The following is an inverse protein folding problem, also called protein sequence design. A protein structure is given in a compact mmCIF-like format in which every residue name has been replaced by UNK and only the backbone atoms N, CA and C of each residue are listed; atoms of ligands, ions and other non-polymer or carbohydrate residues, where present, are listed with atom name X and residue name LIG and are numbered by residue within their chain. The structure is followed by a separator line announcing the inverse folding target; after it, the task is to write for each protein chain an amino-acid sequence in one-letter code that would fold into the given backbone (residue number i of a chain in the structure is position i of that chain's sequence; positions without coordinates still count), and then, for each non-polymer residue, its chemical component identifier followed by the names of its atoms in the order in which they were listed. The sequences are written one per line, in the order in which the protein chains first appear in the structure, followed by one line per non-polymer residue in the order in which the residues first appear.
data_IF_912058082287
#
_entry.id   IF_912058082287
#
_cell.length_a   1.000
_cell.length_b   1.000
_cell.length_c   1.000
_cell.angle_alpha   90.00
_cell.angle_beta   90.00
_cell.angle_gamma   90.00
#
_symmetry.space_group_name_H-M   'P 1'
#
loop_
_entity.id
_entity.type
_entity.pdbx_description
1 polymer ?
#
# COMPACT_ATOMS: atom_id res chain seq x y z
N UNK A 1 -43.87 88.81 -29.20
CA UNK A 1 -42.43 88.41 -30.42
C UNK A 1 -41.31 89.79 -29.90
N UNK A 2 -40.57 89.38 -28.61
CA UNK A 2 -39.65 90.72 -27.92
C UNK A 2 -38.14 90.37 -28.49
N UNK A 3 -37.34 90.32 -30.08
CA UNK A 3 -36.41 90.38 -30.25
C UNK A 3 -35.54 91.23 -29.76
N UNK A 4 -34.44 90.05 -29.31
CA UNK A 4 -32.88 90.89 -28.46
C UNK A 4 -32.04 90.68 -29.72
N UNK A 5 -31.43 91.98 -30.11
CA UNK A 5 -30.77 91.50 -31.09
C UNK A 5 -29.10 92.15 -30.24
N UNK A 6 -28.20 90.87 -30.88
CA UNK A 6 -26.67 91.13 -30.38
C UNK A 6 -25.72 90.95 -31.50
N UNK A 7 -24.40 91.39 -31.33
CA UNK A 7 -23.68 91.17 -32.52
C UNK A 7 -23.25 89.25 -32.59
N UNK A 8 -23.35 88.87 -33.43
CA UNK A 8 -22.91 87.13 -33.31
C UNK A 8 -21.58 87.00 -33.57
N UNK A 9 -20.46 87.84 -33.98
CA UNK A 9 -19.13 88.25 -33.82
C UNK A 9 -18.31 87.88 -32.08
N UNK A 10 -19.66 88.47 -31.16
CA UNK A 10 -19.22 88.65 -29.67
C UNK A 10 -19.39 87.37 -29.08
N UNK A 11 -20.22 86.25 -29.48
CA UNK A 11 -20.40 85.24 -28.94
C UNK A 11 -20.26 83.93 -29.84
N UNK A 12 -19.65 83.42 -29.95
CA UNK A 12 -19.49 82.10 -30.79
C UNK A 12 -20.27 81.06 -30.26
N UNK A 13 -21.33 80.53 -30.32
CA UNK A 13 -22.03 79.50 -30.20
C UNK A 13 -20.68 78.15 -30.49
N UNK A 14 -21.19 76.92 -29.74
CA UNK A 14 -20.90 75.70 -30.09
C UNK A 14 -21.95 75.30 -31.63
N UNK A 15 -21.44 74.36 -32.21
CA UNK A 15 -22.18 74.11 -33.34
C UNK A 15 -23.23 73.41 -33.39
N UNK A 16 -23.00 72.63 -32.42
CA UNK A 16 -24.59 71.80 -31.77
C UNK A 16 -25.61 72.54 -31.39
N UNK A 17 -24.74 73.40 -30.61
CA UNK A 17 -25.97 74.47 -29.75
C UNK A 17 -26.59 75.80 -30.86
N UNK A 18 -25.84 75.70 -31.76
CA UNK A 18 -26.34 76.72 -32.57
C UNK A 18 -27.50 76.21 -33.79
N UNK A 19 -26.99 75.18 -33.90
CA UNK A 19 -28.22 74.17 -34.56
C UNK A 19 -29.39 73.69 -34.24
N UNK A 20 -29.26 73.08 -33.05
CA UNK A 20 -30.62 72.86 -31.98
C UNK A 20 -31.54 74.31 -31.72
N UNK A 21 -30.77 75.29 -31.78
CA UNK A 21 -31.37 76.64 -31.24
C UNK A 21 -31.91 77.49 -32.68
N UNK A 22 -30.96 76.99 -33.63
CA UNK A 22 -32.20 77.23 -34.67
C UNK A 22 -33.18 76.52 -35.20
N UNK A 23 -32.82 75.06 -35.22
CA UNK A 23 -33.95 74.23 -34.87
C UNK A 23 -35.27 74.40 -34.61
N UNK A 24 -35.09 75.53 -33.23
CA UNK A 24 -36.49 75.42 -32.46
C UNK A 24 -36.86 76.63 -32.58
N UNK A 25 -36.33 77.46 -33.55
CA UNK A 25 -37.06 79.05 -33.95
C UNK A 25 -36.06 79.89 -32.70
N UNK A 26 -35.75 79.46 -32.08
CA UNK A 26 -35.02 80.35 -30.51
C UNK A 26 -33.84 81.30 -31.46
N UNK A 27 -33.20 81.17 -32.37
CA UNK A 27 -32.62 82.48 -33.21
C UNK A 27 -32.34 82.17 -34.19
N UNK A 28 -32.19 83.60 -34.81
CA UNK A 28 -32.11 83.88 -36.32
C UNK A 28 -30.97 84.69 -36.57
N UNK A 29 -30.25 83.83 -37.49
CA UNK A 29 -28.94 84.87 -37.98
C UNK A 29 -28.95 85.30 -39.50
N UNK A 30 -29.12 86.45 -39.33
CA UNK A 30 -29.03 87.21 -40.87
C UNK A 30 -27.56 87.46 -41.15
N UNK A 31 -27.11 88.03 -42.43
CA UNK A 31 -26.24 87.91 -43.22
C UNK A 31 -25.67 88.66 -43.19
N UNK A 32 -25.31 89.52 -41.76
CA UNK A 32 -24.80 90.78 -41.22
C UNK A 32 -24.27 91.04 -39.79
N UNK A 33 -23.78 89.82 -39.59
CA UNK A 33 -23.21 89.55 -38.10
C UNK A 33 -24.38 89.89 -36.60
N UNK A 34 -25.39 90.09 -36.86
CA UNK A 34 -26.59 90.39 -36.36
C UNK A 34 -27.17 88.64 -35.83
N UNK A 35 -27.76 88.24 -34.60
CA UNK A 35 -28.17 87.15 -34.25
C UNK A 35 -29.38 87.87 -33.35
N UNK A 36 -30.55 87.06 -33.44
CA UNK A 36 -31.99 87.45 -33.06
C UNK A 36 -32.36 86.90 -32.02
N UNK A 37 -32.65 86.68 -30.94
CA UNK A 37 -33.32 85.88 -29.86
C UNK A 37 -34.63 86.17 -30.08
N UNK A 38 -35.82 84.88 -29.80
CA UNK A 38 -36.88 84.80 -29.65
C UNK A 38 -37.27 83.99 -27.96
N UNK A 39 -37.51 85.36 -27.30
CA UNK A 39 -37.17 85.63 -25.83
C UNK A 39 -38.54 84.46 -25.75
N UNK A 40 -39.49 84.16 -26.21
CA UNK A 40 -41.13 83.88 -26.37
C UNK A 40 -40.84 82.26 -26.35
N UNK A 41 -39.59 81.87 -27.52
CA UNK A 41 -39.37 80.00 -27.60
C UNK A 41 -38.20 80.16 -26.21
N UNK A 42 -37.44 80.89 -25.82
CA UNK A 42 -36.28 80.37 -24.50
C UNK A 42 -36.54 79.65 -23.46
N UNK A 43 -38.17 79.81 -23.02
CA UNK A 43 -38.67 79.27 -21.94
C UNK A 43 -38.67 77.75 -22.21
N UNK A 44 -39.23 77.09 -23.09
CA UNK A 44 -39.56 75.67 -23.72
C UNK A 44 -38.35 75.18 -23.80
N UNK A 45 -37.16 75.82 -24.51
CA UNK A 45 -35.60 75.02 -24.90
C UNK A 45 -35.20 75.02 -23.59
N UNK A 46 -34.95 76.09 -22.61
CA UNK A 46 -34.37 75.75 -21.26
C UNK A 46 -35.35 74.66 -20.56
N UNK A 47 -36.74 74.87 -20.74
CA UNK A 47 -37.60 73.56 -20.13
C UNK A 47 -36.70 72.16 -20.71
N UNK A 48 -36.68 72.05 -22.13
CA UNK A 48 -36.73 70.74 -22.75
C UNK A 48 -35.22 70.22 -22.34
N UNK A 49 -34.13 71.21 -22.52
CA UNK A 49 -32.79 70.86 -22.00
C UNK A 49 -32.68 70.26 -20.81
N UNK A 50 -33.32 71.29 -19.48
CA UNK A 50 -33.40 70.91 -18.63
C UNK A 50 -33.59 69.76 -17.77
N UNK A 51 -34.95 68.85 -18.75
CA UNK A 51 -35.55 67.60 -18.83
C UNK A 51 -34.69 66.63 -19.31
N UNK A 52 -33.83 66.74 -20.44
CA UNK A 52 -32.69 66.29 -21.20
C UNK A 52 -31.47 65.86 -20.40
N UNK A 53 -31.26 67.05 -19.34
CA UNK A 53 -30.32 66.89 -18.15
C UNK A 53 -30.79 66.03 -17.25
N UNK A 54 -31.90 66.26 -16.44
CA UNK A 54 -32.03 64.75 -15.44
C UNK A 54 -32.58 63.94 -16.00
N UNK A 55 -32.91 63.79 -17.64
CA UNK A 55 -32.73 62.01 -17.92
C UNK A 55 -31.42 61.68 -18.55
N UNK A 56 -30.41 62.11 -18.46
CA UNK A 56 -29.00 61.72 -18.69
C UNK A 56 -29.14 61.58 -17.09
N UNK A 57 -28.90 62.40 -16.52
CA UNK A 57 -28.86 62.10 -14.87
C UNK A 57 -28.80 60.40 -14.14
N UNK A 58 -30.56 60.49 -14.93
CA UNK A 58 -31.40 59.42 -13.99
C UNK A 58 -30.72 58.00 -14.80
N UNK A 59 -30.33 57.87 -15.92
CA UNK A 59 -29.28 57.30 -16.91
C UNK A 59 -28.16 56.89 -16.42
N UNK A 60 -27.61 57.68 -16.23
CA UNK A 60 -26.05 57.63 -15.66
C UNK A 60 -26.06 57.10 -14.40
N UNK A 61 -26.92 57.51 -12.99
CA UNK A 61 -27.52 56.19 -11.88
C UNK A 61 -27.45 55.06 -12.13
N UNK A 62 -28.64 54.49 -12.94
CA UNK A 62 -28.81 53.40 -13.20
C UNK A 62 -27.67 52.81 -14.10
N UNK A 63 -26.98 53.19 -15.36
CA UNK A 63 -25.73 52.74 -15.43
C UNK A 63 -24.38 51.93 -14.52
N UNK A 64 -24.49 53.23 -13.47
CA UNK A 64 -23.71 53.04 -12.78
C UNK A 64 -24.31 51.75 -11.16
N UNK A 65 -25.64 51.77 -10.94
CA UNK A 65 -26.17 50.53 -10.16
C UNK A 65 -25.92 49.20 -11.10
N UNK A 66 -25.93 48.99 -12.09
CA UNK A 66 -25.33 48.34 -13.16
C UNK A 66 -24.09 47.71 -12.72
N UNK A 67 -23.53 48.53 -13.18
CA UNK A 67 -21.86 48.12 -12.83
C UNK A 67 -21.70 47.87 -11.78
N UNK A 68 -22.35 48.43 -10.63
CA UNK A 68 -21.79 48.04 -8.89
C UNK A 68 -23.00 46.48 -8.96
N UNK A 69 -23.65 46.37 -9.55
CA UNK A 69 -24.38 44.89 -9.77
C UNK A 69 -23.58 44.04 -10.12
N UNK A 70 -23.14 44.02 -11.41
CA UNK A 70 -22.32 43.40 -12.02
C UNK A 70 -21.19 43.05 -11.33
N UNK A 71 -20.08 43.88 -11.03
CA UNK A 71 -19.30 43.90 -9.85
C UNK A 71 -19.14 43.07 -8.76
N UNK A 72 -20.06 43.06 -8.14
CA UNK A 72 -20.48 42.03 -7.12
C UNK A 72 -20.89 40.50 -7.49
N UNK A 73 -21.57 40.67 -8.50
CA UNK A 73 -21.95 39.14 -9.28
C UNK A 73 -20.88 38.00 -9.90
N UNK A 74 -19.46 39.29 -10.39
CA UNK A 74 -18.15 39.10 -10.43
C UNK A 74 -17.34 38.31 -9.43
N UNK A 75 -17.99 39.01 -8.22
CA UNK A 75 -17.10 38.63 -7.13
C UNK A 75 -17.39 37.30 -6.63
N UNK A 76 -19.23 37.36 -6.60
CA UNK A 76 -19.72 35.81 -5.95
C UNK A 76 -18.89 34.97 -7.24
N UNK A 77 -18.88 34.91 -8.44
CA UNK A 77 -18.68 33.84 -9.39
C UNK A 77 -16.90 33.57 -9.28
N UNK A 78 -16.12 34.39 -8.66
CA UNK A 78 -15.17 34.53 -8.88
C UNK A 78 -14.81 33.51 -7.34
N UNK A 79 -15.57 33.84 -6.03
CA UNK A 79 -15.25 32.80 -5.10
C UNK A 79 -15.84 31.43 -5.17
N UNK A 80 -17.34 31.39 -5.99
CA UNK A 80 -17.46 29.70 -5.73
C UNK A 80 -16.64 29.05 -7.04
N UNK A 81 -16.18 30.00 -8.23
CA UNK A 81 -14.85 29.04 -9.12
C UNK A 81 -13.53 28.62 -8.06
N UNK A 82 -13.47 29.38 -7.06
CA UNK A 82 -11.92 29.29 -6.04
C UNK A 82 -12.55 28.06 -5.34
N UNK A 83 -13.77 27.99 -4.65
CA UNK A 83 -14.05 26.82 -3.88
C UNK A 83 -14.02 25.65 -4.75
N UNK A 84 -14.84 25.69 -5.99
CA UNK A 84 -14.98 24.44 -6.78
C UNK A 84 -13.27 24.10 -7.13
N UNK A 85 -12.06 24.80 -7.40
CA UNK A 85 -11.23 24.82 -7.65
C UNK A 85 -10.35 23.65 -6.17
N UNK A 86 -10.55 24.35 -5.46
CA UNK A 86 -10.26 23.96 -4.10
C UNK A 86 -10.62 22.34 -3.62
N UNK A 87 -12.03 22.35 -4.19
CA UNK A 87 -12.89 20.66 -3.43
C UNK A 87 -12.04 19.98 -4.93
N UNK A 88 -12.00 20.62 -6.02
CA UNK A 88 -11.05 19.40 -7.24
C UNK A 88 -10.16 19.02 -7.07
N UNK A 89 -9.22 20.06 -6.10
CA UNK A 89 -7.56 19.36 -5.64
C UNK A 89 -8.09 18.67 -4.32
N UNK A 90 -9.02 18.82 -3.62
CA UNK A 90 -9.40 18.10 -2.61
C UNK A 90 -9.52 16.33 -3.09
N UNK A 91 -10.68 16.33 -4.15
CA UNK A 91 -11.42 15.23 -4.60
C UNK A 91 -10.23 14.33 -5.17
N UNK A 92 -9.19 15.28 -6.22
CA UNK A 92 -8.10 14.68 -6.35
C UNK A 92 -7.53 13.77 -5.90
N UNK A 93 -6.86 14.44 -4.63
CA UNK A 93 -6.13 14.16 -3.67
C UNK A 93 -6.57 12.48 -2.84
N UNK A 94 -7.52 12.89 -2.98
CA UNK A 94 -8.78 11.36 -2.08
C UNK A 94 -8.96 10.75 -3.20
N UNK A 95 -8.62 10.90 -4.57
CA UNK A 95 -8.57 9.81 -5.62
C UNK A 95 -7.58 9.14 -5.38
N UNK A 96 -6.54 9.99 -5.28
CA UNK A 96 -5.00 9.17 -5.30
C UNK A 96 -4.80 8.03 -4.09
N UNK A 97 -5.42 8.61 -3.08
CA UNK A 97 -5.11 7.93 -1.65
C UNK A 97 -6.04 6.57 -2.20
N UNK A 98 -7.45 6.81 -2.33
CA UNK A 98 -8.25 5.23 -2.70
C UNK A 98 -7.70 4.48 -3.52
N UNK A 99 -7.40 5.01 -4.43
CA UNK A 99 -6.62 4.42 -5.70
C UNK A 99 -5.02 3.34 -4.98
N UNK A 100 -4.45 3.88 -4.32
CA UNK A 100 -2.98 3.53 -3.49
C UNK A 100 -3.41 2.08 -2.35
N UNK A 101 -4.48 2.54 -1.49
CA UNK A 101 -5.39 1.54 -0.81
C UNK A 101 -6.08 0.58 -1.59
N UNK A 102 -6.45 0.46 -2.48
CA UNK A 102 -6.99 -0.63 -3.25
C UNK A 102 -5.75 -1.28 -3.84
N UNK A 103 -5.05 -0.18 -4.40
CA UNK A 103 -3.78 -1.24 -4.70
C UNK A 103 -3.11 -2.13 -3.72
N UNK A 104 -3.00 -1.66 -2.36
CA UNK A 104 -2.49 -2.49 -0.97
C UNK A 104 -3.00 -3.21 -0.85
N UNK A 105 -4.88 -3.25 -0.94
CA UNK A 105 -5.32 -4.30 -0.41
C UNK A 105 -5.80 -5.40 -1.37
N UNK A 106 -5.38 -5.00 -2.53
CA UNK A 106 -5.12 -6.13 -3.71
C UNK A 106 -4.11 -6.98 -3.23
N UNK A 107 -3.08 -6.39 -3.37
CA UNK A 107 -1.35 -7.13 -2.73
C UNK A 107 -2.11 -7.98 -1.78
N UNK A 108 -2.17 -7.40 -0.79
CA UNK A 108 -2.76 -8.28 0.52
C UNK A 108 -3.43 -9.51 0.21
N UNK A 109 -4.73 -9.36 -0.52
CA UNK A 109 -5.49 -9.99 -0.79
C UNK A 109 -4.98 -11.46 -1.54
N UNK A 110 -3.97 -11.07 -2.71
CA UNK A 110 -2.82 -11.82 -3.57
C UNK A 110 -2.22 -12.53 -2.61
N UNK A 111 -1.83 -12.37 -1.40
CA UNK A 111 -0.85 -12.78 -0.36
C UNK A 111 -1.60 -13.68 0.63
N UNK A 112 -2.89 -13.59 0.84
CA UNK A 112 -3.60 -13.84 1.83
C UNK A 112 -3.91 -15.19 0.95
N UNK A 113 -3.98 -15.23 -0.19
CA UNK A 113 -4.71 -16.35 -0.97
C UNK A 113 -4.03 -17.30 -1.12
N UNK A 114 -2.34 -17.38 -1.53
CA UNK A 114 -1.26 -18.10 -1.31
C UNK A 114 -0.76 -18.73 0.21
N UNK A 115 -1.33 -17.75 1.19
CA UNK A 115 -0.95 -18.33 2.52
C UNK A 115 -2.19 -19.75 2.86
N UNK A 116 -3.27 -19.25 2.45
CA UNK A 116 -4.72 -20.23 2.17
C UNK A 116 -4.16 -21.48 1.18
N UNK A 117 -3.51 -21.81 0.26
CA UNK A 117 -3.13 -22.81 -0.57
C UNK A 117 -2.24 -23.43 0.19
N UNK A 118 -1.36 -22.71 0.94
CA UNK A 118 -0.36 -23.06 0.91
C UNK A 118 -0.76 -24.07 2.48
N UNK A 119 -1.93 -22.98 3.37
CA UNK A 119 -1.97 -24.25 4.93
C UNK A 119 -3.21 -25.30 3.91
N UNK A 120 -4.15 -25.28 3.35
CA UNK A 120 -4.91 -26.28 2.44
C UNK A 120 -3.88 -27.55 2.07
N UNK A 121 -2.98 -27.03 1.77
CA UNK A 121 -1.82 -28.28 0.67
C UNK A 121 -1.10 -28.85 2.58
N UNK A 122 -0.62 -28.21 3.37
CA UNK A 122 0.03 -29.03 4.82
C UNK A 122 -1.17 -29.76 5.31
N UNK A 123 -2.78 -28.76 5.42
CA UNK A 123 -3.45 -29.86 5.82
C UNK A 123 -3.67 -31.41 5.63
N UNK A 124 -3.80 -30.94 4.01
CA UNK A 124 -4.20 -32.35 3.33
C UNK A 124 -3.24 -33.35 3.99
N UNK A 125 -1.85 -32.70 3.71
CA UNK A 125 -0.62 -33.51 3.70
C UNK A 125 -0.87 -34.42 5.84
N UNK A 126 -1.13 -33.41 6.24
CA UNK A 126 -1.17 -33.78 7.70
C UNK A 126 -2.35 -34.76 8.57
N UNK A 127 -3.97 -34.62 7.45
CA UNK A 127 -4.61 -35.72 7.29
C UNK A 127 -4.06 -37.36 6.35
N UNK A 128 -3.18 -37.05 5.49
CA UNK A 128 -2.73 -38.29 5.01
C UNK A 128 -1.67 -39.15 6.01
N UNK A 129 -1.04 -38.10 6.13
CA UNK A 129 0.12 -39.01 7.42
C UNK A 129 -0.30 -40.01 8.16
N UNK A 130 -1.49 -39.74 8.82
CA UNK A 130 -1.79 -41.08 9.94
C UNK A 130 -2.77 -42.35 8.91
N UNK A 131 -3.13 -41.83 7.70
CA UNK A 131 -3.47 -42.51 6.74
C UNK A 131 -1.63 -43.65 6.13
N UNK A 132 -1.14 -43.16 5.64
CA UNK A 132 0.21 -43.46 5.31
C UNK A 132 1.00 -44.02 6.40
N UNK A 133 1.08 -44.13 7.47
CA UNK A 133 1.53 -44.73 9.06
C UNK A 133 1.59 -46.02 9.13
N UNK A 134 2.71 -46.90 8.73
CA UNK A 134 2.82 -48.39 8.85
C UNK A 134 1.68 -48.45 9.74
N UNK A 135 0.63 -50.02 9.78
CA UNK A 135 0.09 -50.22 10.61
C UNK A 135 0.49 -50.52 11.86
N UNK A 136 0.16 -50.61 13.09
CA UNK A 136 0.63 -51.30 14.18
C UNK A 136 0.60 -52.64 14.47
N UNK A 137 0.04 -53.37 13.69
CA UNK A 137 0.29 -54.75 12.68
C UNK A 137 1.75 -55.08 12.78
N UNK A 138 2.15 -54.39 12.15
CA UNK A 138 4.07 -54.34 11.24
C UNK A 138 4.58 -54.58 12.70
N UNK A 139 4.59 -53.59 13.40
CA UNK A 139 4.86 -53.03 14.72
C UNK A 139 4.94 -54.16 15.96
N UNK A 140 3.44 -54.97 15.98
CA UNK A 140 3.67 -56.00 16.65
C UNK A 140 4.05 -57.51 16.22
N UNK A 141 4.24 -57.36 14.82
CA UNK A 141 5.11 -58.56 14.26
C UNK A 141 6.70 -58.46 14.48
N UNK A 142 7.14 -57.26 14.26
CA UNK A 142 8.17 -56.88 14.94
C UNK A 142 9.02 -57.13 16.19
N UNK A 143 7.76 -56.89 16.89
CA UNK A 143 7.70 -57.26 18.45
C UNK A 143 8.22 -58.53 18.89
N UNK A 144 7.37 -59.24 18.31
CA UNK A 144 7.59 -60.54 18.67
C UNK A 144 8.69 -61.65 18.23
N UNK A 145 9.17 -61.29 16.55
CA UNK A 145 10.34 -61.62 15.93
C UNK A 145 11.43 -61.55 17.17
N UNK A 146 11.26 -60.01 17.65
CA UNK A 146 12.77 -59.44 18.25
C UNK A 146 12.54 -60.24 19.80
N UNK A 147 11.83 -60.38 20.40
CA UNK A 147 11.33 -61.31 21.46
C UNK A 147 11.62 -62.75 21.18
N UNK A 148 11.24 -63.47 20.10
CA UNK A 148 11.99 -64.71 19.84
C UNK A 148 13.23 -64.78 19.92
N UNK A 149 13.81 -63.71 18.86
CA UNK A 149 15.32 -63.63 18.87
C UNK A 149 15.82 -63.55 20.29
N UNK A 150 15.38 -62.78 20.93
CA UNK A 150 15.81 -62.53 22.41
C UNK A 150 15.92 -63.75 22.70
N UNK A 151 15.26 -64.36 23.26
CA UNK A 151 14.91 -65.90 23.54
C UNK A 151 15.67 -66.50 23.24
N UNK A 152 15.74 -67.07 22.17
CA UNK A 152 17.13 -67.75 21.28
C UNK A 152 18.64 -67.59 21.79
N UNK A 153 18.79 -66.33 21.67
CA UNK A 153 20.07 -65.69 21.69
C UNK A 153 20.55 -65.71 23.21
N UNK A 154 19.84 -65.40 24.03
CA UNK A 154 19.46 -65.99 25.97
C UNK A 154 19.67 -67.35 25.53
N UNK A 155 19.09 -68.46 25.23
CA UNK A 155 19.23 -69.92 24.98
C UNK A 155 20.70 -70.66 24.54
N UNK A 156 20.90 -69.91 23.41
CA UNK A 156 22.61 -69.99 23.25
C UNK A 156 23.70 -69.36 24.02
N UNK A 157 23.29 -68.36 24.86
CA UNK A 157 24.18 -67.92 25.86
C UNK A 157 24.92 -69.09 27.02
N UNK A 158 23.09 -69.35 27.50
CA UNK A 158 23.33 -70.17 28.29
C UNK A 158 24.50 -71.53 28.26
N UNK A 159 23.65 -72.61 27.06
CA UNK A 159 25.14 -73.43 26.58
C UNK A 159 25.99 -72.87 25.98
N UNK A 160 26.63 -72.04 25.99
CA UNK A 160 27.97 -71.55 25.61
C UNK A 160 28.94 -71.33 26.77
N UNK A 161 28.07 -70.70 27.90
CA UNK A 161 28.57 -71.29 29.33
C UNK A 161 28.64 -72.04 30.04
N UNK A 162 27.72 -73.16 29.70
CA UNK A 162 27.84 -74.76 30.36
C UNK A 162 29.22 -75.50 29.22
N UNK A 163 29.14 -74.98 27.91
CA UNK A 163 30.30 -75.24 27.46
C UNK A 163 31.76 -75.19 28.53
N UNK A 164 31.45 -73.78 28.22
CA UNK A 164 33.10 -72.99 28.91
C UNK A 164 33.12 -73.79 30.13
N UNK A 165 32.17 -73.84 31.27
CA UNK A 165 32.64 -74.37 32.40
C UNK A 165 32.93 -75.77 32.27
N UNK A 166 32.39 -76.76 31.19
CA UNK A 166 32.85 -77.94 30.72
C UNK A 166 34.24 -77.93 30.42
N UNK A 167 34.80 -77.14 29.62
CA UNK A 167 35.90 -76.97 28.58
C UNK A 167 37.10 -76.46 30.32
N UNK A 168 36.47 -75.42 31.21
CA UNK A 168 37.21 -75.32 31.88
C UNK A 168 37.66 -76.68 33.45
N UNK A 169 36.43 -77.05 33.36
CA UNK A 169 37.12 -78.15 34.27
C UNK A 169 37.94 -79.68 33.13
N UNK A 170 37.72 -79.94 32.04
CA UNK A 170 38.76 -80.49 31.55
C UNK A 170 39.66 -80.24 31.18
N UNK A 171 40.11 -78.76 31.22
CA UNK A 171 41.43 -78.21 30.96
C UNK A 171 42.18 -78.28 32.23
N UNK A 172 41.45 -78.19 33.89
CA UNK A 172 41.89 -78.57 35.00
C UNK A 172 42.63 -79.82 34.74
N UNK A 173 41.54 -80.91 34.73
CA UNK A 173 41.98 -82.83 34.97
C UNK A 173 43.23 -82.83 33.58
N UNK A 174 43.52 -81.75 32.35
CA UNK A 174 44.48 -82.46 31.76
C UNK A 174 45.69 -81.72 32.54
N UNK A 175 45.76 -80.50 33.13
CA UNK A 175 46.69 -79.64 33.94
C UNK A 175 47.09 -80.82 35.31
N UNK A 176 46.57 -81.40 36.17
CA UNK A 176 46.40 -82.09 37.05
C UNK A 176 47.07 -83.51 36.87
N UNK A 177 46.31 -84.22 35.56
CA UNK A 177 47.46 -84.93 34.72
C UNK A 177 48.45 -85.11 34.14
N UNK A 178 49.00 -83.33 33.70
CA UNK A 178 50.41 -83.12 33.17
C UNK A 178 51.57 -82.91 34.20
N UNK A 179 50.57 -82.55 36.02
CA UNK A 179 51.62 -82.02 36.94
C UNK A 179 52.27 -83.90 37.23
N UNK A 180 50.60 -84.76 37.20
CA UNK A 180 51.62 -86.21 37.70
C UNK A 180 52.49 -86.68 36.83
N UNK A 181 52.28 -86.40 35.26
CA UNK A 181 53.13 -87.23 34.70
C UNK A 181 54.81 -86.81 34.74
N UNK A 182 54.78 -85.27 34.98
CA UNK A 182 56.04 -84.24 35.16
C UNK A 182 56.78 -85.09 36.18
N UNK A 183 56.22 -85.21 37.27
CA UNK A 183 56.50 -85.64 38.93
C UNK A 183 56.91 -87.16 38.72
N UNK A 184 55.98 -87.97 37.41
CA UNK A 184 57.04 -89.34 37.19
C UNK A 184 57.87 -89.35 36.50
N UNK A 185 57.85 -88.29 35.43
CA UNK A 185 59.48 -88.48 34.65
C UNK A 185 60.36 -87.66 35.24
N UNK A 186 60.30 -86.73 36.37
CA UNK A 186 61.41 -86.50 37.17
C UNK A 186 61.93 -87.45 37.48
N UNK A 187 60.89 -88.40 38.54
CA UNK A 187 61.32 -89.86 39.52
C UNK A 187 61.97 -90.32 38.65
N UNK A 188 61.60 -91.01 37.47
CA UNK A 188 62.18 -92.02 36.47
C UNK A 188 63.56 -91.40 35.79
N UNK A 189 63.67 -89.97 35.98
CA UNK A 189 64.96 -89.53 35.46
C UNK A 189 66.11 -89.30 36.87
N UNK A 190 65.37 -89.23 37.84
CA UNK A 190 66.62 -89.38 38.80
C UNK A 190 66.61 -90.93 39.56
N UNK A 191 66.59 -92.06 39.44
CA UNK A 191 66.56 -93.29 39.54
C UNK A 191 67.14 -94.00 38.46
N UNK A 192 67.13 -93.18 37.06
CA UNK A 192 68.53 -93.27 35.62
C UNK A 192 69.96 -92.68 36.18
N UNK A 193 69.83 -91.43 36.99
CA UNK A 193 71.00 -91.04 37.31
C UNK A 193 71.58 -91.42 38.09
N UNK A 194 70.76 -92.24 39.77
CA UNK A 194 71.10 -93.10 40.48
C UNK A 194 71.56 -94.35 40.20
N UNK A 195 71.10 -94.91 38.77
CA UNK A 195 71.58 -96.41 38.54
C UNK A 195 73.02 -96.41 38.45
N UNK A 196 73.91 -97.61 39.00
CA UNK A 196 75.21 -98.12 38.47
C UNK A 196 75.56 -97.65 37.64
N UNK A 197 76.54 -97.56 36.63
CA UNK A 197 77.16 -97.79 35.39
C UNK A 197 77.34 -99.30 35.05
N UNK A 198 76.37 -99.57 34.32
CA UNK A 198 76.98 -101.24 33.66
C UNK A 198 78.45 -101.90 33.64
N UNK A 199 78.73 -102.57 34.58
CA UNK A 199 80.17 -103.16 33.82
C UNK A 199 80.19 -103.82 33.01
N UNK A 200 81.31 -102.90 31.99
CA UNK A 200 81.80 -103.64 30.54
C UNK A 200 82.68 -104.57 31.18
N UNK A 201 82.30 -105.97 30.61
CA UNK A 201 82.64 -107.32 30.59
C UNK A 201 84.55 -107.05 29.88
#
# INVERSE_FOLDING_TARGET
MKLFTFNASSFALDASVESLLKSRGAITLDFGSSAYINSDAMPAILSELAAAASSSESSNAANEALVAQLKMELGKFGAERQKLMDENTRLASQLRTYASEVSMLKAQAFTSAKTIETLKAENARLQAAPKSAPAPQAAAASSDAVQQAYEKLKKEFQALKAQNAEAITSLKVLEDENDELREEVEMLRSQAKNAPAPKAG
#
